data_IF_885389021904
#
_entry.id   IF_885389021904
#
_cell.length_a   1.000
_cell.length_b   1.000
_cell.length_c   1.000
_cell.angle_alpha   90.00
_cell.angle_beta   90.00
_cell.angle_gamma   90.00
#
_symmetry.space_group_name_H-M   'P 1'
#
loop_
_entity.id
_entity.type
_entity.pdbx_description
1 polymer ?
#
# COMPACT_ATOMS: atom_id res chain seq x y z
N UNK A 1 27.87 -35.24 -37.31
CA UNK A 1 27.35 -34.17 -37.01
C UNK A 1 26.78 -33.88 -35.31
N UNK A 2 27.53 -33.97 -34.14
CA UNK A 2 26.72 -33.31 -32.69
C UNK A 2 26.38 -32.43 -32.71
N UNK A 3 25.18 -31.81 -32.40
CA UNK A 3 24.45 -30.91 -31.92
C UNK A 3 24.82 -30.71 -30.43
N UNK A 4 25.51 -30.37 -29.61
CA UNK A 4 25.83 -29.97 -28.43
C UNK A 4 24.86 -29.22 -27.80
N UNK A 5 23.42 -29.74 -27.00
CA UNK A 5 22.26 -28.61 -27.00
C UNK A 5 23.22 -28.32 -25.29
N UNK A 6 23.62 -26.81 -25.39
CA UNK A 6 24.08 -25.76 -24.13
C UNK A 6 22.69 -26.41 -23.05
N UNK A 7 23.14 -26.75 -21.36
CA UNK A 7 21.69 -26.48 -20.68
C UNK A 7 20.89 -25.14 -20.57
N UNK A 8 19.83 -25.27 -20.02
CA UNK A 8 19.00 -24.56 -20.06
C UNK A 8 19.43 -23.41 -19.17
N UNK A 9 19.84 -22.28 -18.77
CA UNK A 9 20.01 -20.97 -17.56
C UNK A 9 18.95 -21.53 -16.49
N UNK A 10 19.46 -21.80 -15.22
CA UNK A 10 18.38 -21.74 -14.30
C UNK A 10 17.62 -20.76 -14.20
N UNK A 11 16.55 -21.12 -14.27
CA UNK A 11 15.16 -20.04 -13.71
C UNK A 11 15.40 -19.02 -12.81
N UNK A 12 15.81 -17.40 -13.08
CA UNK A 12 16.29 -16.77 -12.17
C UNK A 12 15.44 -16.54 -10.80
N UNK A 13 15.80 -17.02 -9.99
CA UNK A 13 15.25 -17.06 -8.58
C UNK A 13 14.52 -15.66 -8.28
N UNK A 14 13.33 -15.48 -8.67
CA UNK A 14 12.65 -14.25 -8.09
C UNK A 14 13.12 -13.77 -6.30
N UNK A 15 13.86 -12.84 -6.46
CA UNK A 15 14.55 -12.82 -5.28
C UNK A 15 13.52 -12.13 -4.21
N UNK A 16 12.34 -12.95 -3.18
CA UNK A 16 12.31 -12.49 -2.14
C UNK A 16 12.28 -11.26 -1.83
N UNK A 17 12.00 -9.73 -1.47
CA UNK A 17 12.81 -9.03 -1.03
C UNK A 17 11.76 -9.28 0.39
N UNK A 18 12.94 -8.54 1.47
CA UNK A 18 12.42 -8.06 2.84
C UNK A 18 12.15 -6.99 2.60
N UNK A 19 10.85 -6.39 3.22
CA UNK A 19 9.74 -5.39 3.10
C UNK A 19 9.94 -5.35 5.15
N UNK A 20 10.31 -4.03 5.84
CA UNK A 20 9.75 -4.20 6.81
C UNK A 20 9.06 -2.98 7.47
N UNK A 21 7.63 -2.83 7.32
CA UNK A 21 6.39 -2.17 7.64
C UNK A 21 6.74 -1.86 8.94
N UNK A 22 6.42 -0.46 9.29
CA UNK A 22 7.08 0.34 10.76
C UNK A 22 5.36 0.85 11.08
N UNK A 23 4.95 1.61 9.97
CA UNK A 23 3.62 1.82 10.40
C UNK A 23 2.75 2.15 9.18
N UNK A 24 1.65 2.07 9.52
CA UNK A 24 0.59 2.58 8.19
C UNK A 24 -0.74 3.14 9.14
N UNK A 25 -0.81 4.45 8.22
CA UNK A 25 -1.45 5.09 8.09
C UNK A 25 -2.66 5.21 7.29
N UNK A 26 -4.18 5.44 7.65
CA UNK A 26 -5.24 5.69 6.72
C UNK A 26 -5.67 6.89 7.35
N UNK A 27 -6.34 7.60 6.24
CA UNK A 27 -7.05 8.62 6.14
C UNK A 27 -8.11 8.55 5.63
N UNK A 28 -9.07 8.98 5.97
CA UNK A 28 -10.57 9.24 4.82
C UNK A 28 -10.78 10.43 5.02
N UNK A 29 -10.69 11.08 3.71
CA UNK A 29 -11.30 12.50 3.16
C UNK A 29 -12.46 12.59 2.23
N UNK A 30 -13.54 13.62 2.88
CA UNK A 30 -14.56 13.98 1.54
C UNK A 30 -14.00 13.84 0.18
N UNK A 31 -14.44 13.04 -0.81
CA UNK A 31 -13.92 13.51 -2.10
C UNK A 31 -14.74 14.97 -2.77
N UNK A 32 -13.26 15.66 -3.19
CA UNK A 32 -13.76 17.40 -3.85
C UNK A 32 -13.76 17.10 -5.04
N UNK A 33 -14.87 16.69 -5.51
CA UNK A 33 -15.16 16.62 -6.83
C UNK A 33 -16.75 16.68 -6.81
N UNK A 34 -17.40 18.11 -7.62
CA UNK A 34 -18.72 18.29 -7.55
C UNK A 34 -19.92 17.06 -7.79
N UNK A 35 -18.84 16.02 -8.66
CA UNK A 35 -19.61 14.99 -9.45
C UNK A 35 -19.62 13.66 -8.72
N UNK A 36 -18.74 13.35 -7.84
CA UNK A 36 -18.86 12.21 -7.21
C UNK A 36 -19.08 12.28 -5.38
N UNK A 37 -20.39 11.75 -5.28
CA UNK A 37 -20.86 11.73 -3.93
C UNK A 37 -19.60 10.54 -3.48
N UNK A 38 -19.22 10.69 -2.19
CA UNK A 38 -17.73 9.79 -2.03
C UNK A 38 -16.67 10.06 -1.02
N UNK A 39 -16.24 9.33 -0.44
CA UNK A 39 -15.01 9.56 0.54
C UNK A 39 -13.69 8.99 -0.35
N UNK A 40 -12.85 9.43 -0.23
CA UNK A 40 -11.59 9.05 -0.42
C UNK A 40 -10.23 8.45 0.78
N UNK A 41 -10.16 7.59 0.43
CA UNK A 41 -9.56 6.54 1.46
C UNK A 41 -7.59 6.99 1.17
N UNK A 42 -6.76 7.96 1.91
CA UNK A 42 -5.38 7.77 1.68
C UNK A 42 -5.17 6.88 2.56
N UNK A 43 -3.96 5.81 1.68
CA UNK A 43 -3.15 4.85 2.96
C UNK A 43 -1.28 5.60 2.59
N UNK A 44 -0.84 6.01 3.68
CA UNK A 44 0.28 5.96 4.07
C UNK A 44 1.20 4.67 4.41
N UNK A 45 2.22 4.59 3.71
CA UNK A 45 3.04 3.35 4.77
C UNK A 45 4.21 3.43 4.85
N UNK A 46 4.82 3.39 5.98
CA UNK A 46 6.37 3.62 6.76
C UNK A 46 7.08 2.49 6.53
N UNK A 47 8.23 2.53 6.08
CA UNK A 47 8.84 1.06 5.90
C UNK A 47 10.57 1.08 6.41
N UNK A 48 11.40 0.25 5.98
CA UNK A 48 11.95 0.18 6.46
C UNK A 48 13.44 0.84 5.17
N UNK A 49 12.83 0.79 3.93
CA UNK A 49 12.86 0.95 2.56
C UNK A 49 12.58 2.67 2.51
N UNK A 50 11.77 3.38 2.51
CA UNK A 50 10.87 4.30 2.60
C UNK A 50 9.37 4.20 2.78
N UNK A 51 8.76 5.33 1.97
CA UNK A 51 7.93 5.87 2.30
C UNK A 51 6.78 5.64 0.77
N UNK A 52 5.44 4.76 1.44
CA UNK A 52 4.80 4.44 0.10
C UNK A 52 3.49 5.09 0.43
N UNK A 53 2.84 5.67 -0.34
CA UNK A 53 1.45 6.30 -0.43
C UNK A 53 0.47 5.33 -1.36
N UNK A 54 -0.83 4.96 -1.35
CA UNK A 54 -1.41 4.66 -1.81
C UNK A 54 -3.37 5.45 -1.51
N UNK A 55 -3.85 4.94 -2.78
CA UNK A 55 -5.54 6.24 -2.52
C UNK A 55 -6.69 5.29 -3.35
N UNK A 56 -7.69 5.35 -2.88
CA UNK A 56 -8.72 4.32 -3.05
C UNK A 56 -10.07 5.08 -3.11
N UNK A 57 -10.86 5.30 -3.68
CA UNK A 57 -12.48 6.10 -3.64
C UNK A 57 -13.51 4.94 -3.04
N UNK A 58 -14.54 5.56 -1.80
CA UNK A 58 -14.67 4.77 -1.17
C UNK A 58 -16.39 5.22 -1.18
N UNK A 59 -17.29 4.89 -1.51
CA UNK A 59 -18.82 4.49 -1.87
C UNK A 59 -19.04 5.64 -0.48
N UNK A 60 -20.19 6.75 -0.49
CA UNK A 60 -20.75 6.84 0.56
C UNK A 60 -21.59 6.08 2.00
N UNK A 61 -21.50 4.76 1.03
CA UNK A 61 -22.48 4.06 2.01
C UNK A 61 -21.39 2.91 2.69
N UNK A 62 -20.44 3.11 2.57
CA UNK A 62 -19.14 2.35 3.14
C UNK A 62 -18.51 2.84 4.42
N UNK A 63 -19.20 2.39 5.97
CA UNK A 63 -19.62 2.82 6.60
C UNK A 63 -18.40 2.79 7.81
N UNK A 64 -18.11 3.55 8.79
CA UNK A 64 -17.12 3.38 9.81
C UNK A 64 -16.96 2.14 10.07
N UNK A 65 -18.19 1.26 10.50
CA UNK A 65 -18.17 0.01 10.55
C UNK A 65 -17.39 -1.01 9.99
N UNK A 66 -17.01 -0.25 8.68
CA UNK A 66 -16.25 -0.94 7.93
C UNK A 66 -14.49 -0.92 7.96
N UNK A 67 -14.66 0.37 8.39
CA UNK A 67 -13.34 0.75 8.71
C UNK A 67 -12.64 -0.40 10.02
N UNK A 68 -13.13 -0.85 10.82
CA UNK A 68 -12.92 -1.95 11.79
C UNK A 68 -12.46 -2.94 11.22
N UNK A 69 -13.15 -3.62 10.07
CA UNK A 69 -12.49 -4.75 9.41
C UNK A 69 -10.46 -4.28 8.15
N UNK A 70 -10.77 -2.86 8.12
CA UNK A 70 -9.72 -2.33 7.65
C UNK A 70 -8.38 -2.21 8.36
N UNK A 71 -8.94 -1.56 9.59
CA UNK A 71 -7.38 -1.92 11.33
C UNK A 71 -7.85 -2.74 11.25
N UNK A 72 -8.28 -3.93 11.22
CA UNK A 72 -7.33 -5.69 11.43
C UNK A 72 -6.80 -6.06 10.19
N UNK A 73 -7.23 -5.99 9.24
CA UNK A 73 -6.78 -6.20 8.14
C UNK A 73 -5.22 -5.76 7.91
N UNK A 74 -4.84 -4.54 7.80
CA UNK A 74 -3.81 -3.41 8.12
C UNK A 74 -2.88 -3.95 9.05
N UNK A 75 -3.61 -3.87 10.40
CA UNK A 75 -2.51 -4.32 11.37
C UNK A 75 -2.05 -6.10 10.88
N UNK A 76 -2.16 -6.98 10.45
CA UNK A 76 -1.47 -7.97 9.51
C UNK A 76 -0.24 -7.99 9.00
N UNK A 77 -0.13 -6.16 7.96
CA UNK A 77 0.68 -6.10 7.38
C UNK A 77 2.50 -5.32 8.09
N UNK A 78 1.71 -4.74 9.16
CA UNK A 78 3.02 -4.40 10.38
C UNK A 78 4.36 -5.71 10.63
N UNK A 79 5.34 -5.17 10.88
CA UNK A 79 6.47 -6.33 10.76
C UNK A 79 6.98 -6.27 9.05
N UNK A 80 7.72 -7.81 9.04
CA UNK A 80 8.68 -8.00 8.29
C UNK A 80 7.58 -8.78 7.45
N UNK A 81 7.76 -8.46 5.99
CA UNK A 81 6.81 -9.38 4.89
C UNK A 81 8.05 -9.84 3.86
N UNK A 82 8.05 -10.71 3.70
CA UNK A 82 8.70 -11.32 2.45
C UNK A 82 8.01 -11.13 0.52
N UNK A 83 8.58 -9.76 -0.11
CA UNK A 83 7.63 -9.51 -1.33
C UNK A 83 8.29 -10.54 -2.44
N UNK A 84 7.71 -11.93 -2.84
CA UNK A 84 7.39 -12.34 -3.65
C UNK A 84 7.24 -12.23 -5.16
N UNK A 85 7.65 -11.23 -6.14
CA UNK A 85 7.54 -10.20 -7.18
C UNK A 85 6.06 -9.59 -7.23
N UNK A 86 5.86 -8.69 -6.80
CA UNK A 86 4.58 -7.67 -7.28
C UNK A 86 3.49 -8.37 -7.42
N UNK A 87 2.93 -8.97 -6.40
CA UNK A 87 1.56 -9.05 -6.20
C UNK A 87 1.52 -9.37 -4.35
N UNK A 88 1.33 -9.06 -3.44
CA UNK A 88 0.59 -9.55 -2.27
C UNK A 88 -0.90 -10.26 -2.72
N UNK A 89 -0.61 -11.47 -3.38
CA UNK A 89 -2.03 -11.73 -3.55
C UNK A 89 -2.26 -12.60 -2.16
N UNK A 90 -2.78 -12.02 -1.10
CA UNK A 90 -2.99 -13.00 0.08
C UNK A 90 -4.56 -13.51 -0.83
N UNK A 91 -5.04 -14.89 -0.18
CA UNK A 91 -5.50 -16.02 -0.75
C UNK A 91 -7.61 -15.66 0.11
N UNK A 92 -7.16 -14.21 1.03
CA UNK A 92 -8.29 -13.61 1.39
C UNK A 92 -9.05 -12.52 0.98
N UNK A 93 -9.96 -13.47 0.16
CA UNK A 93 -11.01 -12.55 -1.01
C UNK A 93 -11.85 -11.53 -0.57
N UNK A 94 -12.46 -11.48 1.05
CA UNK A 94 -12.99 -10.58 0.89
C UNK A 94 -12.88 -9.37 1.71
N UNK A 95 -11.48 -8.75 1.33
CA UNK A 95 -11.32 -7.55 1.91
C UNK A 95 -10.51 -6.80 0.58
N UNK A 96 -10.80 -7.33 -0.75
CA UNK A 96 -9.95 -6.74 -1.57
C UNK A 96 -9.19 -4.96 -1.79
N UNK A 97 -10.50 -4.37 -1.43
CA UNK A 97 -10.27 -2.53 -1.74
C UNK A 97 -9.09 -2.37 -0.55
N UNK A 98 -8.85 -2.87 0.54
CA UNK A 98 -8.03 -2.26 1.54
C UNK A 98 -6.25 -3.19 1.37
N UNK A 99 -6.36 -4.53 1.22
CA UNK A 99 -5.41 -4.86 0.02
C UNK A 99 -4.62 -4.54 -0.91
N UNK A 100 -5.54 -4.23 -2.08
CA UNK A 100 -5.30 -3.22 -3.07
C UNK A 100 -4.68 -1.74 -2.69
N UNK A 101 -5.13 -1.61 -1.97
CA UNK A 101 -4.47 0.22 -1.37
C UNK A 101 -3.35 -0.76 -0.64
N UNK A 102 -2.84 -1.07 -0.19
CA UNK A 102 -1.79 -1.48 0.53
C UNK A 102 -0.78 -1.99 -0.50
N UNK A 103 -1.51 -2.76 -1.42
CA UNK A 103 -0.45 -3.09 -2.41
C UNK A 103 -0.06 -2.29 -2.86
N UNK A 104 -0.79 -1.18 -3.52
CA UNK A 104 -0.30 0.00 -4.69
C UNK A 104 0.53 0.86 -3.11
N UNK A 105 0.41 0.88 -2.18
CA UNK A 105 1.03 2.29 -1.49
C UNK A 105 2.27 1.83 -1.55
N UNK A 106 2.68 -0.02 -1.66
CA UNK A 106 4.09 -0.29 -1.49
C UNK A 106 4.70 -0.58 -2.68
N UNK A 107 4.21 -0.75 -3.92
CA UNK A 107 4.43 -0.80 -5.13
C UNK A 107 5.22 0.99 -5.51
N UNK A 108 4.56 1.89 -5.02
CA UNK A 108 4.81 3.08 -5.16
C UNK A 108 5.75 3.61 -4.28
N UNK A 109 6.87 3.10 -3.64
CA UNK A 109 7.69 3.08 -2.41
C UNK A 109 8.72 3.94 -3.13
N UNK A 110 8.49 5.43 -2.99
CA UNK A 110 9.71 6.46 -2.96
C UNK A 110 11.06 6.32 -3.65
N UNK A 111 11.26 4.94 -2.50
CA UNK A 111 12.50 4.73 -2.52
C UNK A 111 13.42 3.50 -3.57
N UNK A 112 12.09 2.91 -4.03
CA UNK A 112 12.49 1.77 -5.24
C UNK A 112 13.07 2.66 -6.77
N UNK A 113 12.52 3.57 -7.27
CA UNK A 113 13.05 4.25 -8.22
C UNK A 113 13.76 5.33 -8.05
N UNK A 114 14.84 5.61 -8.34
CA UNK A 114 15.85 6.75 -8.34
C UNK A 114 15.71 7.81 -8.28
N UNK A 115 16.34 8.95 -7.72
CA UNK A 115 16.23 10.56 -7.46
C UNK A 115 15.25 10.76 -6.58
N UNK A 116 16.01 11.01 -5.49
CA UNK A 116 16.01 11.85 -4.21
C UNK A 116 14.68 13.53 -4.52
N UNK A 117 13.96 13.41 -4.49
CA UNK A 117 13.27 14.76 -4.38
C UNK A 117 13.04 14.80 -2.90
N UNK A 118 13.49 16.29 -2.47
CA UNK A 118 12.70 16.55 -1.02
C UNK A 118 11.41 16.24 -0.59
N UNK A 119 11.71 15.02 0.35
CA UNK A 119 9.97 14.88 1.15
C UNK A 119 8.88 16.23 1.24
N UNK A 120 7.95 16.18 0.55
CA UNK A 120 7.00 16.94 0.48
C UNK A 120 6.25 16.60 1.45
N UNK A 121 6.35 14.68 1.77
CA UNK A 121 5.33 14.19 2.70
C UNK A 121 5.08 14.46 4.01
N UNK A 122 6.07 15.23 4.63
CA UNK A 122 5.46 16.25 6.14
C UNK A 122 4.66 17.19 5.94
N UNK A 123 4.73 17.78 4.32
CA UNK A 123 3.48 19.01 4.18
C UNK A 123 1.99 18.57 4.03
N UNK A 124 2.18 16.96 3.30
CA UNK A 124 0.86 16.81 3.05
C UNK A 124 0.01 16.54 4.25
N UNK A 125 0.70 15.63 5.48
CA UNK A 125 0.04 14.82 6.69
C UNK A 125 -0.83 15.67 7.18
N UNK A 126 -0.18 17.45 7.60
CA UNK A 126 -1.16 18.29 8.22
C UNK A 126 -2.35 18.29 7.78
N UNK A 127 -2.39 18.05 6.35
CA UNK A 127 -3.32 18.79 5.39
C UNK A 127 -4.32 17.49 5.42
N UNK A 128 -3.88 16.47 5.08
CA UNK A 128 -4.90 15.28 5.15
C UNK A 128 -5.95 14.76 6.08
N UNK A 129 -4.71 15.20 7.57
CA UNK A 129 -5.29 14.92 8.71
C UNK A 129 -6.64 15.89 9.13
N UNK A 130 -6.33 17.08 8.66
CA UNK A 130 -7.28 18.70 9.05
C UNK A 130 -8.27 18.36 8.68
N UNK A 131 -8.50 17.07 7.17
CA UNK A 131 -9.48 17.35 6.56
C UNK A 131 -10.59 15.94 7.06
N UNK A 132 -9.66 14.93 7.11
CA UNK A 132 -10.06 13.27 7.72
C UNK A 132 -11.35 13.39 8.58
N UNK A 133 -12.16 12.67 8.03
CA UNK A 133 -13.33 12.15 8.94
C UNK A 133 -13.06 10.87 10.07
N UNK A 134 -12.10 10.38 8.99
CA UNK A 134 -11.37 9.17 9.73
C UNK A 134 -9.70 9.48 9.84
N UNK A 135 -9.17 8.71 10.87
CA UNK A 135 -7.95 8.82 10.87
C UNK A 135 -7.85 7.43 11.89
N UNK A 136 -6.52 6.33 11.57
CA UNK A 136 -5.77 5.56 11.89
C UNK A 136 -4.45 5.40 11.44
N UNK A 137 -3.54 5.44 12.99
CA UNK A 137 -2.30 4.94 13.08
C UNK A 137 -1.84 3.60 13.73
N UNK A 138 -1.31 2.92 12.85
CA UNK A 138 -1.06 1.65 13.69
C UNK A 138 0.43 1.33 13.35
N UNK A 139 1.13 0.76 14.53
CA UNK A 139 2.54 0.71 14.87
C UNK A 139 2.86 -1.21 14.84
#
# INVERSE_FOLDING_TARGET
>A
MIVLHAPDAPPKAKHAMKLTVKRIELFVIPALNVDDAGNRACLRVTTDKGIGFGETFVDEMERPNDWGLWCSALSSFIGTLSITGRSLRSEQADHHSVYNLFDHAIHHLKSWTAEIEPDDGASEEPILLSRSLFYLSIF
#
